data_IF_496936336867
#
_entry.id   IF_496936336867
#
_cell.length_a   1.000
_cell.length_b   1.000
_cell.length_c   1.000
_cell.angle_alpha   90.00
_cell.angle_beta   90.00
_cell.angle_gamma   90.00
#
_symmetry.space_group_name_H-M   'P 1'
#
loop_
_entity.id
_entity.type
_entity.pdbx_description
1 polymer ?
#
# COMPACT_ATOMS: atom_id res chain seq x y z
N UNK A 1 -17.10 30.27 -40.64
CA UNK A 1 -17.04 29.49 -39.89
C UNK A 1 -16.05 29.12 -39.41
N UNK A 2 -14.98 29.39 -38.59
CA UNK A 2 -13.58 28.83 -38.18
C UNK A 2 -14.24 27.25 -37.32
N UNK A 3 -13.90 26.08 -38.40
CA UNK A 3 -13.51 24.93 -38.14
C UNK A 3 -13.07 24.70 -36.50
N UNK A 4 -14.20 24.51 -35.09
CA UNK A 4 -13.11 23.70 -34.32
C UNK A 4 -12.53 23.01 -34.45
N UNK A 5 -11.22 23.24 -34.43
CA UNK A 5 -10.16 21.77 -34.21
C UNK A 5 -10.49 20.90 -33.40
N UNK A 6 -11.06 19.54 -33.66
CA UNK A 6 -11.08 18.59 -32.53
C UNK A 6 -10.25 18.22 -31.50
N UNK A 7 -10.87 18.87 -30.17
CA UNK A 7 -10.08 18.84 -29.44
C UNK A 7 -9.48 17.29 -29.11
N UNK A 8 -8.32 16.94 -29.53
CA UNK A 8 -7.50 15.47 -29.54
C UNK A 8 -8.02 14.73 -27.95
N UNK A 9 -8.19 13.68 -28.37
CA UNK A 9 -8.81 12.89 -27.05
C UNK A 9 -8.43 12.29 -26.15
N UNK A 10 -8.12 12.73 -24.77
CA UNK A 10 -6.78 12.39 -24.02
C UNK A 10 -7.24 11.05 -23.49
N UNK A 11 -6.41 10.02 -23.84
CA UNK A 11 -6.72 8.08 -23.59
C UNK A 11 -6.26 8.33 -22.29
N UNK A 12 -4.98 9.04 -21.57
CA UNK A 12 -4.46 8.99 -20.24
C UNK A 12 -4.17 10.34 -19.54
N UNK A 13 -5.11 10.19 -18.39
CA UNK A 13 -4.19 11.32 -17.39
C UNK A 13 -3.15 10.39 -16.52
N UNK A 14 -1.79 11.18 -16.01
CA UNK A 14 -0.74 10.77 -15.30
C UNK A 14 -1.08 11.81 -14.04
N UNK A 15 -1.13 11.41 -12.75
CA UNK A 15 -1.56 12.08 -11.49
C UNK A 15 -0.42 12.00 -10.85
N UNK A 16 0.51 13.10 -10.19
CA UNK A 16 1.60 12.82 -9.33
C UNK A 16 1.03 14.19 -8.00
N UNK A 17 1.34 13.60 -7.01
CA UNK A 17 1.33 14.34 -5.70
C UNK A 17 2.85 14.58 -5.72
N UNK A 18 3.23 16.15 -5.08
CA UNK A 18 4.48 16.35 -5.53
C UNK A 18 4.28 17.21 -4.00
N UNK A 19 5.48 16.26 -2.90
CA UNK A 19 5.63 17.48 -1.93
C UNK A 19 7.26 17.88 -1.49
N UNK A 20 7.73 17.71 -2.10
CA UNK A 20 9.32 19.17 -2.17
C UNK A 20 10.83 18.12 -2.62
N UNK A 21 10.13 16.89 -2.65
CA UNK A 21 11.61 15.74 -3.09
C UNK A 21 12.37 16.45 -4.44
N UNK A 22 13.34 17.46 -4.73
CA UNK A 22 13.50 17.91 -5.56
C UNK A 22 14.57 16.91 -6.68
N UNK A 23 15.22 15.96 -5.97
CA UNK A 23 16.30 15.19 -6.26
C UNK A 23 15.42 13.86 -7.56
N UNK A 24 14.25 13.58 -6.76
CA UNK A 24 13.49 12.58 -7.67
C UNK A 24 12.50 12.96 -8.44
N UNK A 25 12.21 14.29 -8.00
CA UNK A 25 10.63 14.56 -9.02
C UNK A 25 11.04 14.77 -10.35
N UNK A 26 12.46 15.56 -10.43
CA UNK A 26 12.95 15.62 -11.70
C UNK A 26 13.27 14.69 -12.69
N UNK A 27 13.44 13.59 -12.52
CA UNK A 27 13.71 11.66 -12.63
C UNK A 27 12.41 11.53 -13.24
N UNK A 28 11.40 11.39 -11.65
CA UNK A 28 10.47 10.92 -12.68
C UNK A 28 9.30 12.08 -13.52
N UNK A 29 9.32 12.92 -14.15
CA UNK A 29 9.10 13.75 -14.81
C UNK A 29 10.04 13.33 -15.91
N UNK A 30 11.20 13.85 -16.03
CA UNK A 30 11.73 13.44 -17.29
C UNK A 30 11.59 11.49 -17.35
N UNK A 31 11.09 10.85 -17.10
CA UNK A 31 10.91 8.80 -17.73
C UNK A 31 9.25 9.21 -17.97
N UNK A 32 9.23 10.20 -17.96
CA UNK A 32 7.50 10.49 -18.65
C UNK A 32 7.31 10.62 -19.80
N UNK A 33 8.44 11.75 -20.36
CA UNK A 33 8.47 12.91 -21.71
C UNK A 33 8.42 11.42 -22.57
N UNK A 34 9.05 10.46 -23.18
CA UNK A 34 8.52 9.67 -24.19
C UNK A 34 7.01 9.23 -24.07
N UNK A 35 6.76 8.73 -23.21
CA UNK A 35 5.21 8.34 -23.18
C UNK A 35 4.09 9.69 -23.15
N UNK A 36 4.68 10.77 -22.60
CA UNK A 36 3.86 12.07 -23.29
C UNK A 36 3.94 12.94 -24.45
N UNK A 37 5.22 12.03 -25.11
CA UNK A 37 4.79 12.73 -26.55
C UNK A 37 3.99 11.98 -27.89
N UNK A 38 4.37 10.28 -27.24
CA UNK A 38 3.12 9.22 -28.15
C UNK A 38 2.02 9.16 -27.83
N UNK A 39 1.51 8.96 -26.71
CA UNK A 39 0.10 8.44 -26.32
C UNK A 39 -0.31 10.06 -25.79
N UNK A 40 -1.69 10.20 -26.20
CA UNK A 40 -2.34 11.42 -26.44
C UNK A 40 -2.67 11.44 -24.58
N UNK A 41 -1.85 12.07 -23.62
CA UNK A 41 -2.04 12.19 -22.24
C UNK A 41 -1.88 13.64 -21.62
N UNK A 42 -2.62 13.82 -20.48
CA UNK A 42 -2.30 15.04 -19.51
C UNK A 42 -1.47 14.47 -18.44
N UNK A 43 -0.47 15.84 -17.93
CA UNK A 43 0.15 15.61 -16.69
C UNK A 43 -0.60 16.60 -15.65
N UNK A 44 -0.72 15.79 -14.43
CA UNK A 44 -1.88 16.60 -13.80
C UNK A 44 -0.31 17.09 -12.41
N UNK A 45 -0.35 17.66 -11.82
CA UNK A 45 0.66 17.86 -10.67
C UNK A 45 -0.02 18.36 -9.47
N UNK A 46 -0.58 17.87 -8.29
CA UNK A 46 -0.76 18.11 -7.30
C UNK A 46 0.33 18.65 -6.08
N UNK A 47 0.13 20.32 -5.65
CA UNK A 47 1.16 20.63 -4.71
C UNK A 47 0.39 20.07 -3.51
N UNK A 48 1.70 19.39 -2.53
CA UNK A 48 0.67 19.11 -1.15
C UNK A 48 1.72 19.84 -0.13
N UNK A 49 2.53 20.84 -0.95
CA UNK A 49 4.24 21.80 0.34
C UNK A 49 4.87 21.46 -0.14
N UNK A 50 5.33 21.92 -1.48
CA UNK A 50 6.63 22.48 -2.12
C UNK A 50 6.97 23.89 -1.82
N UNK A 51 8.21 23.70 -2.14
CA UNK A 51 8.69 24.73 -1.38
C UNK A 51 8.29 26.42 -2.66
N UNK A 52 8.17 27.38 -2.67
CA UNK A 52 7.89 28.41 -3.97
C UNK A 52 8.62 27.90 -5.53
N UNK A 53 9.79 27.72 -5.36
CA UNK A 53 10.94 27.98 -6.23
C UNK A 53 10.86 26.94 -6.50
N UNK A 54 10.72 25.72 -6.34
CA UNK A 54 10.27 24.43 -7.03
C UNK A 54 9.31 24.01 -7.00
N UNK A 55 8.19 24.55 -6.80
CA UNK A 55 6.90 24.54 -7.62
C UNK A 55 6.64 25.47 -8.84
N UNK A 56 7.07 26.44 -9.10
CA UNK A 56 7.51 27.52 -10.08
C UNK A 56 8.12 26.82 -11.41
N UNK A 57 8.89 25.76 -11.20
CA UNK A 57 10.00 25.08 -11.99
C UNK A 57 8.95 23.76 -12.54
N UNK A 58 8.11 23.24 -11.68
CA UNK A 58 7.88 21.94 -11.69
C UNK A 58 6.28 22.51 -12.34
N UNK A 59 5.61 23.10 -12.18
CA UNK A 59 3.97 23.62 -13.12
C UNK A 59 3.97 23.98 -14.06
N UNK A 60 5.39 24.66 -14.91
CA UNK A 60 5.96 24.66 -16.37
C UNK A 60 5.99 23.02 -17.08
N UNK A 61 6.01 22.33 -16.49
CA UNK A 61 6.04 20.97 -17.04
C UNK A 61 4.64 19.85 -16.90
N UNK A 62 3.51 20.76 -16.20
CA UNK A 62 2.35 19.63 -16.21
C UNK A 62 1.25 20.49 -16.91
N UNK A 63 0.38 20.22 -17.77
CA UNK A 63 -0.85 20.39 -18.25
C UNK A 63 -1.51 20.97 -17.42
N UNK A 64 -1.91 20.45 -15.87
CA UNK A 64 -2.92 20.75 -14.84
C UNK A 64 -1.83 21.37 -14.00
N UNK A 65 -2.25 22.12 -13.37
CA UNK A 65 -1.77 21.72 -11.51
C UNK A 65 -2.60 22.34 -10.75
N UNK A 66 -2.59 21.92 -9.56
CA UNK A 66 -3.66 21.64 -8.32
C UNK A 66 -3.14 21.71 -7.07
N UNK A 67 -3.19 22.88 -6.39
CA UNK A 67 -3.09 23.02 -4.47
C UNK A 67 -3.86 21.99 -3.74
N UNK A 68 -3.39 21.51 -2.83
CA UNK A 68 -3.63 20.55 -1.71
C UNK A 68 -3.71 21.03 -0.87
N UNK A 69 -4.21 21.47 0.51
CA UNK A 69 -3.69 21.75 1.92
C UNK A 69 -3.74 20.37 2.25
N UNK A 70 -2.62 19.97 3.42
CA UNK A 70 -2.33 18.71 3.64
C UNK A 70 -3.01 18.51 5.07
N UNK A 71 -3.57 17.55 5.08
CA UNK A 71 -4.98 17.49 6.10
C UNK A 71 -4.38 15.62 6.29
N UNK A 72 -3.53 15.34 6.84
CA UNK A 72 -3.08 13.81 7.13
C UNK A 72 -3.70 12.45 6.39
N UNK A 73 -4.44 12.73 5.09
CA UNK A 73 -5.36 11.79 3.98
C UNK A 73 -4.63 11.68 2.59
N UNK A 74 -3.64 11.17 2.04
CA UNK A 74 -3.20 10.64 0.87
C UNK A 74 -4.75 10.59 -0.14
N UNK A 75 -5.09 9.65 0.32
CA UNK A 75 -6.55 9.25 -0.43
C UNK A 75 -7.06 10.35 -0.85
N UNK A 76 -7.76 11.78 -0.53
CA UNK A 76 -7.78 12.98 -0.36
C UNK A 76 -7.28 14.24 -1.44
N UNK A 77 -5.88 13.39 -1.30
CA UNK A 77 -5.20 14.26 -2.14
C UNK A 77 -4.92 13.95 -3.46
N UNK A 78 -4.88 12.24 -3.84
CA UNK A 78 -4.88 12.20 -4.97
C UNK A 78 -6.28 12.22 -5.47
N UNK A 79 -7.35 12.06 -4.74
CA UNK A 79 -8.96 12.33 -5.60
C UNK A 79 -8.80 14.14 -6.11
N UNK A 80 -8.45 14.75 -5.66
CA UNK A 80 -7.85 16.06 -6.36
C UNK A 80 -7.47 15.90 -7.88
N UNK A 81 -6.59 15.01 -7.98
CA UNK A 81 -5.82 14.91 -9.14
C UNK A 81 -6.79 13.87 -10.11
N UNK A 82 -7.73 12.72 -9.69
CA UNK A 82 -8.37 11.85 -10.03
C UNK A 82 -9.51 12.65 -10.56
N UNK A 83 -10.46 13.57 -9.69
CA UNK A 83 -11.61 14.78 -10.18
C UNK A 83 -11.18 15.57 -11.37
N UNK A 84 -9.74 16.29 -11.64
CA UNK A 84 -9.70 17.25 -12.71
C UNK A 84 -8.70 16.29 -14.00
N UNK A 85 -9.21 14.77 -13.55
CA UNK A 85 -8.40 14.11 -15.06
C UNK A 85 -9.51 14.24 -15.98
N UNK A 86 -9.25 14.22 -17.30
CA UNK A 86 -9.98 14.14 -18.33
C UNK A 86 -9.50 12.74 -19.70
N UNK A 87 -8.76 12.43 -19.15
CA UNK A 87 -8.76 10.58 -19.80
C UNK A 87 -9.56 10.05 -19.88
N UNK A 88 -9.31 8.76 -20.51
CA UNK A 88 -9.95 7.44 -20.41
C UNK A 88 -9.85 6.86 -19.20
N UNK A 89 -8.03 6.71 -19.61
CA UNK A 89 -7.63 6.15 -18.05
C UNK A 89 -6.88 7.10 -17.22
N UNK A 90 -6.86 6.95 -16.25
CA UNK A 90 -6.34 7.38 -15.02
C UNK A 90 -4.25 6.82 -14.54
N UNK A 91 -3.91 7.25 -14.35
CA UNK A 91 -2.42 6.59 -14.10
C UNK A 91 -1.58 7.43 -12.91
N UNK A 92 -1.49 6.98 -11.54
CA UNK A 92 -0.84 7.32 -10.99
C UNK A 92 0.00 7.17 -10.53
N UNK A 93 1.40 8.14 -9.96
CA UNK A 93 2.94 7.96 -9.50
C UNK A 93 2.93 8.74 -8.49
N UNK A 94 4.13 8.03 -7.24
CA UNK A 94 4.68 8.99 -6.49
C UNK A 94 5.66 9.92 -6.93
N UNK A 95 6.09 11.29 -6.26
CA UNK A 95 7.32 12.08 -6.94
C UNK A 95 8.98 11.39 -6.50
N UNK A 96 9.07 10.42 -6.16
CA UNK A 96 10.08 9.51 -6.09
C UNK A 96 10.16 8.14 -6.68
N UNK A 97 8.98 8.12 -7.34
CA UNK A 97 9.49 6.88 -8.44
C UNK A 97 9.53 7.50 -10.27
N UNK A 98 10.62 6.37 -10.93
CA UNK A 98 11.15 7.01 -12.27
C UNK A 98 10.88 6.14 -13.11
N UNK A 99 10.16 5.92 -14.24
CA UNK A 99 10.32 4.10 -14.99
C UNK A 99 11.36 4.60 -15.41
N UNK A 100 12.71 3.48 -15.75
CA UNK A 100 13.36 2.78 -16.55
C UNK A 100 12.86 3.04 -18.34
N UNK A 101 11.75 2.73 -18.68
CA UNK A 101 11.09 2.32 -19.83
C UNK A 101 9.70 2.40 -19.87
N UNK A 102 9.19 3.29 -20.71
CA UNK A 102 7.34 3.14 -20.85
C UNK A 102 7.14 2.27 -22.13
N UNK A 103 8.04 1.61 -22.36
CA UNK A 103 7.68 1.04 -23.98
C UNK A 103 6.90 0.00 -24.02
N UNK A 104 6.41 -0.56 -22.34
CA UNK A 104 5.04 -1.65 -22.49
C UNK A 104 3.78 -0.94 -22.59
N UNK A 105 4.06 0.15 -21.89
CA UNK A 105 2.66 1.49 -21.37
C UNK A 105 2.13 1.53 -22.42
N UNK A 106 3.26 2.32 -23.34
CA UNK A 106 3.00 3.03 -24.97
C UNK A 106 2.31 2.05 -25.90
N UNK A 107 2.75 0.71 -25.66
CA UNK A 107 2.71 -0.35 -26.89
C UNK A 107 1.16 -0.64 -26.34
N UNK A 108 0.64 -0.66 -24.98
CA UNK A 108 -0.30 -1.16 -24.36
C UNK A 108 -1.39 0.09 -24.91
N UNK A 109 -1.51 1.58 -24.80
CA UNK A 109 -2.22 2.48 -25.41
C UNK A 109 -2.33 2.20 -26.99
N UNK A 110 -1.03 2.75 -27.70
CA UNK A 110 -0.96 3.03 -28.73
C UNK A 110 -1.66 1.32 -29.89
N UNK A 111 -1.50 0.89 -29.62
CA UNK A 111 -1.89 -0.47 -29.94
C UNK A 111 -3.77 -0.96 -29.99
N UNK A 112 -4.18 -0.01 -29.03
CA UNK A 112 -5.39 0.01 -28.62
C UNK A 112 -5.78 -1.58 -27.80
N UNK A 113 -4.82 -2.07 -27.17
CA UNK A 113 -5.28 -3.16 -26.07
C UNK A 113 -5.64 -2.85 -24.88
N UNK A 114 -5.38 -1.63 -25.05
CA UNK A 114 -6.31 -0.74 -23.18
C UNK A 114 -7.72 -1.08 -23.36
N UNK A 115 -8.40 -0.95 -24.39
CA UNK A 115 -9.85 -1.50 -24.37
C UNK A 115 -10.67 -2.72 -23.94
N UNK A 116 -9.59 -3.60 -23.87
CA UNK A 116 -10.09 -5.17 -23.30
C UNK A 116 -9.73 -5.26 -21.84
N UNK A 117 -9.07 -4.01 -21.39
CA UNK A 117 -9.18 -4.06 -20.20
C UNK A 117 -9.39 -3.08 -19.46
N UNK A 118 -9.85 -2.59 -17.65
CA UNK A 118 -10.59 -2.20 -17.29
C UNK A 118 -9.13 -1.45 -15.54
N UNK A 119 -8.40 -2.26 -15.83
CA UNK A 119 -6.99 -1.92 -15.03
C UNK A 119 -5.84 -2.27 -15.35
N UNK A 120 -4.20 -2.09 -14.98
CA UNK A 120 -3.36 -2.19 -15.22
C UNK A 120 -2.43 -1.95 -14.06
N UNK A 121 -1.47 -2.91 -14.05
CA UNK A 121 -0.38 -2.96 -12.70
C UNK A 121 0.95 -2.83 -13.17
N UNK A 122 2.06 -2.05 -13.13
CA UNK A 122 3.39 -2.15 -13.83
C UNK A 122 4.45 -2.48 -11.97
N UNK A 123 5.61 -2.58 -12.56
CA UNK A 123 6.22 -3.32 -11.09
C UNK A 123 6.87 -2.48 -10.26
N UNK A 124 6.65 -2.02 -9.18
CA UNK A 124 7.88 -1.25 -8.40
C UNK A 124 8.51 -1.71 -8.06
N UNK A 125 9.83 -0.90 -8.34
CA UNK A 125 11.29 -1.89 -7.70
C UNK A 125 12.46 -1.66 -6.49
N UNK A 126 11.27 -1.74 -5.34
CA UNK A 126 11.98 -1.20 -4.28
C UNK A 126 13.12 -1.44 -4.16
N UNK A 127 14.36 -0.95 -3.83
CA UNK A 127 15.34 -0.90 -3.72
C UNK A 127 15.53 -1.09 -1.96
N UNK A 128 16.55 -2.27 -1.42
CA UNK A 128 16.73 -2.05 -0.16
C UNK A 128 18.55 -1.57 0.62
N UNK A 129 18.69 -1.23 -0.88
CA UNK A 129 20.14 -0.45 -0.88
C UNK A 129 20.65 1.00 -1.26
N UNK A 130 21.12 1.76 -0.93
CA UNK A 130 21.43 3.18 -2.11
C UNK A 130 22.30 2.18 -2.90
N UNK A 131 23.30 1.39 -3.45
CA UNK A 131 23.82 0.63 -4.37
C UNK A 131 22.72 0.11 -5.43
N UNK A 132 21.55 0.09 -5.20
CA UNK A 132 20.83 -0.45 -5.95
C UNK A 132 20.83 -2.16 -6.50
N UNK A 133 21.73 -2.85 -5.44
CA UNK A 133 22.42 -4.37 -5.66
C UNK A 133 21.37 -5.11 -5.32
N UNK A 134 19.99 -4.77 -4.18
CA UNK A 134 19.34 -5.41 -3.69
C UNK A 134 18.23 -4.67 -3.96
N UNK A 135 16.84 -5.62 -4.29
CA UNK A 135 15.82 -4.78 -4.12
C UNK A 135 14.40 -6.17 -4.87
N UNK A 136 13.35 -5.62 -4.54
CA UNK A 136 12.09 -6.35 -4.32
C UNK A 136 11.14 -5.85 -5.75
N UNK A 137 10.77 -6.51 -6.37
CA UNK A 137 9.56 -6.32 -7.42
C UNK A 137 8.08 -6.71 -7.18
N UNK A 138 7.44 -5.59 -7.15
CA UNK A 138 6.06 -6.26 -6.85
C UNK A 138 5.43 -4.89 -7.99
N UNK A 139 4.40 -5.88 -8.44
CA UNK A 139 3.07 -5.49 -8.92
C UNK A 139 1.88 -4.75 -8.75
N UNK A 140 2.16 -3.51 -8.79
CA UNK A 140 1.03 -2.57 -8.40
C UNK A 140 0.19 -1.75 -9.29
N UNK A 141 -1.45 -1.92 -9.22
CA UNK A 141 -2.26 -1.37 -9.57
C UNK A 141 -2.26 -0.36 -9.88
N UNK A 142 -1.64 0.49 -10.45
CA UNK A 142 -1.32 2.18 -10.78
C UNK A 142 -2.31 3.26 -11.65
N UNK A 143 -2.47 1.75 -12.92
CA UNK A 143 -3.58 2.66 -13.84
C UNK A 143 -4.93 1.59 -13.80
N UNK A 144 -5.64 2.90 -13.98
CA UNK A 144 -7.44 1.77 -13.92
C UNK A 144 -8.17 3.31 -15.47
N UNK A 145 -9.26 2.26 -15.84
CA UNK A 145 -10.22 3.06 -16.59
C UNK A 145 -11.19 3.78 -15.58
N UNK A 146 -11.03 5.08 -16.09
CA UNK A 146 -11.45 6.69 -15.36
C UNK A 146 -13.57 5.70 -15.28
N UNK A 147 -13.87 5.41 -14.03
CA UNK A 147 -15.20 5.77 -13.82
C UNK A 147 -15.95 6.66 -13.02
N UNK A 148 -17.19 7.11 -13.10
CA UNK A 148 -17.63 7.88 -11.74
C UNK A 148 -17.61 7.03 -10.60
N UNK A 149 -17.71 5.88 -10.17
CA UNK A 149 -17.67 5.40 -8.84
C UNK A 149 -15.68 5.04 -8.61
N UNK A 150 -14.84 5.72 -9.45
CA UNK A 150 -13.36 5.29 -8.98
C UNK A 150 -13.43 6.42 -8.35
N UNK A 151 -12.30 6.28 -7.09
CA UNK A 151 -12.01 7.27 -6.22
C UNK A 151 -10.59 6.29 -5.53
N UNK A 152 -9.88 7.30 -4.57
CA UNK A 152 -9.27 6.03 -3.62
C UNK A 152 -9.60 6.48 -2.13
N UNK A 153 -9.48 5.32 -1.70
CA UNK A 153 -9.73 5.14 0.04
C UNK A 153 -9.11 4.99 0.45
N UNK A 154 -9.07 5.12 1.93
CA UNK A 154 -7.59 5.09 3.13
C UNK A 154 -6.92 6.01 3.11
N UNK A 155 -6.90 6.85 4.25
CA UNK A 155 -6.08 8.16 4.31
C UNK A 155 -4.50 7.63 4.32
N UNK A 156 -4.30 6.43 4.51
CA UNK A 156 -2.82 6.36 4.05
C UNK A 156 -2.50 4.81 3.76
N UNK A 157 -1.84 4.61 2.86
CA UNK A 157 -1.82 3.25 2.02
C UNK A 157 -2.92 3.34 1.22
N UNK A 158 -3.01 4.12 0.60
CA UNK A 158 -4.66 4.57 -0.07
C UNK A 158 -4.73 3.19 -1.56
N UNK A 159 -5.82 2.37 -1.97
CA UNK A 159 -6.28 1.93 -2.95
C UNK A 159 -6.81 2.43 -3.98
N UNK A 160 -7.18 2.77 -5.00
CA UNK A 160 -8.01 2.88 -5.94
C UNK A 160 -9.67 1.94 -5.75
N UNK A 161 -10.41 2.71 -5.69
CA UNK A 161 -12.12 1.25 -5.64
C UNK A 161 -12.74 2.06 -6.49
N UNK A 162 -13.12 0.70 -6.78
CA UNK A 162 -13.41 -0.28 -7.04
C UNK A 162 -12.41 -0.91 -7.60
N UNK A 163 -11.28 -2.03 -7.54
CA UNK A 163 -10.53 -2.69 -8.01
C UNK A 163 -11.42 -3.43 -9.38
N UNK A 164 -10.88 -2.94 -10.73
CA UNK A 164 -12.00 -3.02 -11.82
C UNK A 164 -11.28 -4.45 -12.57
N UNK A 165 -11.70 -5.25 -13.47
CA UNK A 165 -11.11 -6.42 -13.83
C UNK A 165 -11.86 -6.43 -15.49
N UNK A 166 -11.19 -7.00 -16.32
CA UNK A 166 -9.41 -7.94 -16.38
C UNK A 166 -8.40 -6.42 -16.12
N UNK A 167 -7.68 -7.07 -15.31
CA UNK A 167 -6.38 -6.52 -15.30
C UNK A 167 -5.50 -7.10 -16.15
N UNK A 168 -4.56 -5.56 -16.49
CA UNK A 168 -3.31 -6.21 -17.21
C UNK A 168 -2.41 -5.63 -16.25
N UNK A 169 -1.25 -7.09 -17.13
CA UNK A 169 0.13 -6.96 -15.99
C UNK A 169 1.36 -6.42 -17.31
N UNK A 170 2.20 -5.34 -16.99
CA UNK A 170 2.66 -4.93 -17.56
C UNK A 170 4.20 -4.67 -17.36
N UNK A 171 5.31 -5.09 -17.88
CA UNK A 171 6.75 -5.58 -17.47
C UNK A 171 7.46 -4.21 -17.12
N UNK A 172 6.80 -3.02 -17.37
CA UNK A 172 7.96 -1.82 -17.32
C UNK A 172 8.23 -1.53 -15.78
N UNK A 173 8.85 -1.35 -15.45
CA UNK A 173 9.08 -0.93 -13.83
C UNK A 173 9.62 0.64 -13.53
N UNK A 174 9.41 0.76 -12.60
CA UNK A 174 9.72 2.20 -11.56
C UNK A 174 10.90 1.86 -10.81
N UNK A 175 11.91 2.83 -10.64
CA UNK A 175 12.65 2.80 -9.12
C UNK A 175 11.94 3.61 -8.30
N UNK A 176 11.95 3.02 -7.26
CA UNK A 176 11.53 3.72 -5.80
C UNK A 176 12.60 2.96 -4.38
N UNK A 177 13.17 3.98 -4.71
CA UNK A 177 14.22 4.17 -2.98
C UNK A 177 14.02 4.93 -2.13
N UNK A 178 12.09 4.92 -1.48
CA UNK A 178 12.01 6.06 -1.14
C UNK A 178 12.16 4.67 0.63
N UNK A 179 12.15 3.95 0.45
CA UNK A 179 12.03 2.95 1.68
C UNK A 179 13.25 3.20 2.15
N UNK A 180 14.39 3.26 1.83
CA UNK A 180 15.98 3.57 1.95
C UNK A 180 15.89 5.15 2.90
N UNK A 181 16.25 4.79 4.29
CA UNK A 181 16.46 5.88 5.06
C UNK A 181 18.00 6.37 4.60
N UNK A 182 17.62 8.01 4.57
CA UNK A 182 19.03 8.62 4.49
C UNK A 182 19.76 8.39 6.03
N UNK A 183 18.80 8.73 7.29
CA UNK A 183 19.21 8.55 8.17
C UNK A 183 18.18 8.05 9.34
N UNK A 184 18.43 7.74 10.59
CA UNK A 184 17.49 7.00 11.62
C UNK A 184 16.34 8.04 11.31
N UNK A 185 16.63 9.47 11.67
CA UNK A 185 15.67 10.74 12.62
C UNK A 185 14.98 10.70 11.46
N UNK A 186 15.04 10.57 9.95
CA UNK A 186 14.41 10.60 9.20
C UNK A 186 13.11 9.34 8.95
N UNK A 187 13.75 8.09 9.21
CA UNK A 187 12.49 7.05 9.22
C UNK A 187 11.87 7.00 9.77
N UNK A 188 12.81 7.35 11.36
CA UNK A 188 11.58 7.80 12.60
C UNK A 188 10.69 8.37 12.44
N UNK A 189 10.58 9.88 11.76
CA UNK A 189 9.90 10.96 11.40
C UNK A 189 8.81 9.86 10.41
N UNK A 190 8.95 9.72 9.03
CA UNK A 190 8.11 8.67 8.40
C UNK A 190 7.17 8.07 9.32
N UNK A 191 7.98 7.23 10.06
CA UNK A 191 6.96 6.27 10.43
C UNK A 191 5.86 6.61 11.86
N UNK A 192 6.50 7.51 12.37
CA UNK A 192 5.17 8.67 13.51
C UNK A 192 4.54 9.77 12.81
N UNK A 193 5.00 9.75 11.88
CA UNK A 193 3.38 10.55 10.59
C UNK A 193 2.81 9.41 10.17
N UNK A 194 2.97 7.88 9.63
CA UNK A 194 2.14 7.19 9.20
C UNK A 194 1.42 6.35 10.69
N UNK A 195 1.61 6.37 11.52
CA UNK A 195 0.94 6.30 12.89
C UNK A 195 0.22 7.06 12.77
N UNK A 196 0.49 8.47 13.04
CA UNK A 196 -0.32 9.93 13.03
C UNK A 196 -1.86 9.45 12.64
N UNK A 197 -1.48 8.83 10.96
CA UNK A 197 -2.29 8.74 9.96
C UNK A 197 -3.43 7.84 10.54
N UNK A 198 -2.96 7.07 10.64
CA UNK A 198 -3.15 5.62 10.87
C UNK A 198 -4.40 5.55 12.31
N UNK A 199 -3.36 6.03 13.43
CA UNK A 199 -4.50 6.26 14.43
C UNK A 199 -6.12 7.19 14.36
N UNK A 200 -6.08 8.19 13.25
CA UNK A 200 -6.72 8.80 12.98
C UNK A 200 -7.96 8.24 12.03
N UNK A 201 -7.23 7.38 10.73
CA UNK A 201 -8.06 6.48 10.91
C UNK A 201 -8.60 5.62 11.22
N UNK A 202 -8.27 4.50 12.34
CA UNK A 202 -8.88 4.00 13.15
C UNK A 202 -10.15 4.93 13.58
N UNK A 203 -9.90 6.18 14.46
CA UNK A 203 -10.77 6.80 15.09
C UNK A 203 -11.77 7.22 14.26
N UNK A 204 -11.98 7.22 12.53
CA UNK A 204 -13.10 7.60 11.83
C UNK A 204 -13.89 6.44 11.37
N UNK A 205 -12.94 5.21 11.71
CA UNK A 205 -13.67 3.84 11.07
C UNK A 205 -12.80 2.46 11.68
N UNK A 206 -13.28 2.51 13.08
CA UNK A 206 -12.99 1.62 14.17
C UNK A 206 -12.94 -0.07 13.69
N UNK A 207 -13.92 -0.21 12.26
CA UNK A 207 -14.48 -1.45 12.50
C UNK A 207 -13.51 -2.32 10.76
N UNK A 208 -12.79 -0.69 10.33
CA UNK A 208 -11.07 -1.06 10.04
C UNK A 208 -10.11 -2.27 9.94
N UNK A 209 -9.65 -3.69 10.02
CA UNK A 209 -8.90 -4.17 10.41
C UNK A 209 -7.75 -3.66 9.61
N UNK A 210 -7.57 -3.23 8.57
CA UNK A 210 -6.20 -3.04 7.36
C UNK A 210 -5.37 -1.94 8.79
N UNK A 211 -6.20 -0.63 8.96
CA UNK A 211 -5.36 0.20 9.76
C UNK A 211 -4.96 -0.40 11.15
N UNK A 212 -5.61 -1.26 11.99
CA UNK A 212 -5.22 -1.92 13.25
C UNK A 212 -3.69 -2.51 12.88
N UNK A 213 -4.02 -3.43 11.98
CA UNK A 213 -2.63 -4.63 11.46
C UNK A 213 -1.41 -3.29 11.43
N UNK A 214 -1.94 -2.11 10.24
CA UNK A 214 -0.92 -1.70 9.86
C UNK A 214 -0.04 -0.59 11.41
N UNK A 215 -1.11 -0.12 11.88
CA UNK A 215 -0.16 0.59 13.15
C UNK A 215 0.39 -0.40 13.95
N UNK A 216 0.17 -1.67 14.08
CA UNK A 216 0.86 -2.53 14.36
C UNK A 216 2.07 -2.83 14.33
N UNK A 217 2.13 -2.70 12.76
CA UNK A 217 3.38 -3.14 11.99
C UNK A 217 3.86 -1.38 12.41
N UNK A 218 3.83 -0.46 12.25
CA UNK A 218 4.70 0.78 12.57
C UNK A 218 5.16 0.53 14.15
N UNK A 219 4.16 0.60 15.31
CA UNK A 219 4.45 0.47 16.16
C UNK A 219 5.73 -1.00 16.61
N UNK A 220 5.61 -1.95 16.13
CA UNK A 220 6.54 -3.14 15.75
C UNK A 220 7.89 -2.25 15.36
N UNK A 221 7.85 -2.08 14.35
CA UNK A 221 9.09 -1.59 13.62
C UNK A 221 10.04 -0.50 14.54
N UNK A 222 9.31 0.34 14.87
CA UNK A 222 9.77 1.10 16.07
C UNK A 222 10.29 1.01 17.41
N UNK A 223 10.13 -0.65 17.28
CA UNK A 223 10.85 -1.43 19.17
C UNK A 223 9.37 -1.08 19.81
N UNK A 224 8.26 -0.20 19.48
CA UNK A 224 7.47 -0.13 20.88
C UNK A 224 6.44 -1.08 21.04
N UNK A 225 7.13 -2.36 21.20
CA UNK A 225 6.41 -3.50 21.55
C UNK A 225 4.86 -3.82 22.24
N UNK A 226 5.01 -2.88 23.35
CA UNK A 226 3.49 -3.06 24.06
C UNK A 226 2.43 -2.40 23.62
N UNK A 227 2.83 -1.16 22.74
CA UNK A 227 2.00 -0.46 21.77
C UNK A 227 1.10 -1.48 20.93
N UNK A 228 2.22 -1.78 20.04
CA UNK A 228 1.79 -3.37 18.85
C UNK A 228 0.83 -4.02 19.43
N UNK A 229 1.42 -4.46 21.00
CA UNK A 229 0.19 -5.24 21.62
C UNK A 229 -1.14 -5.20 21.68
N UNK A 230 -1.06 -3.95 22.52
CA UNK A 230 -2.06 -3.32 22.95
C UNK A 230 -3.10 -3.03 21.69
N UNK A 231 -2.45 -2.34 20.32
CA UNK A 231 -3.05 -2.06 19.22
C UNK A 231 -3.68 -3.43 18.42
N UNK A 232 -2.88 -4.17 18.54
CA UNK A 232 -3.45 -5.54 17.77
C UNK A 232 -4.57 -5.92 18.85
N UNK A 233 -4.50 -6.11 19.99
CA UNK A 233 -6.16 -6.74 20.62
C UNK A 233 -7.14 -5.63 20.30
N UNK A 234 -7.05 -4.18 20.85
CA UNK A 234 -7.81 -3.58 20.03
C UNK A 234 -8.26 -3.69 19.02
N UNK A 235 -7.76 -3.96 18.15
CA UNK A 235 -8.16 -4.23 16.60
C UNK A 235 -8.51 -5.80 16.58
N UNK A 236 -8.68 -6.68 17.56
CA UNK A 236 -9.24 -8.08 17.43
C UNK A 236 -10.48 -7.90 18.34
N UNK A 237 -10.37 -6.77 19.06
CA UNK A 237 -12.11 -6.46 20.17
C UNK A 237 -13.31 -5.66 19.32
N UNK A 238 -12.50 -4.77 18.11
CA UNK A 238 -13.47 -4.40 17.23
C UNK A 238 -13.54 -4.82 15.96
N UNK A 239 -13.64 -6.29 16.06
CA UNK A 239 -14.21 -6.73 14.93
C UNK A 239 -15.71 -7.01 14.63
N UNK A 240 -16.26 -6.60 13.38
CA UNK A 240 -17.57 -6.64 13.52
C UNK A 240 -17.72 -8.17 12.21
N UNK A 241 -18.42 -8.43 13.02
CA UNK A 241 -18.66 -10.22 12.43
C UNK A 241 -19.56 -10.31 11.27
N UNK A 242 -20.34 -8.70 10.47
CA UNK A 242 -20.74 -8.22 9.24
C UNK A 242 -19.70 -7.92 8.24
N UNK A 243 -18.17 -7.50 8.57
CA UNK A 243 -17.32 -7.44 7.99
C UNK A 243 -16.85 -8.04 6.43
N UNK A 244 -16.80 -6.95 5.49
CA UNK A 244 -16.10 -8.40 4.01
C UNK A 244 -15.25 -9.56 4.50
N UNK A 245 -14.81 -10.06 3.46
CA UNK A 245 -13.36 -10.61 3.00
C UNK A 245 -12.37 -10.39 3.16
N UNK A 246 -12.33 -8.67 2.63
CA UNK A 246 -11.33 -8.26 2.87
C UNK A 246 -10.51 -7.78 4.14
N UNK A 247 -11.65 -7.48 4.74
CA UNK A 247 -11.15 -7.34 6.30
C UNK A 247 -10.61 -8.30 7.10
N UNK A 248 -11.09 -9.59 6.54
CA UNK A 248 -11.26 -11.08 7.74
C UNK A 248 -9.83 -11.12 7.38
N UNK A 249 -8.88 -11.04 6.26
CA UNK A 249 -7.58 -11.38 6.22
C UNK A 249 -6.83 -10.68 7.36
N UNK A 250 -7.20 -9.19 7.11
CA UNK A 250 -6.75 -8.47 8.09
C UNK A 250 -7.21 -8.36 9.52
N UNK A 251 -7.66 -8.85 10.20
CA UNK A 251 -8.26 -9.91 11.32
C UNK A 251 -7.49 -10.58 11.48
N UNK A 252 -7.38 -11.92 10.91
CA UNK A 252 -6.31 -13.04 10.89
C UNK A 252 -4.80 -12.48 11.17
N UNK A 253 -4.30 -12.06 10.51
CA UNK A 253 -2.72 -10.97 11.15
C UNK A 253 -3.00 -10.43 12.66
N UNK A 254 -3.64 -9.85 12.82
CA UNK A 254 -3.84 -8.80 13.91
C UNK A 254 -4.29 -10.02 15.00
N UNK A 255 -4.79 -11.23 14.86
CA UNK A 255 -4.97 -12.06 15.88
C UNK A 255 -3.55 -12.84 16.15
N UNK A 256 -2.65 -13.25 14.81
CA UNK A 256 -1.24 -13.74 14.98
C UNK A 256 -0.28 -13.03 15.72
N UNK A 257 -0.90 -11.41 15.09
CA UNK A 257 0.30 -10.52 15.51
C UNK A 257 -0.09 -10.57 17.30
N UNK A 258 -1.05 -10.54 17.89
CA UNK A 258 -1.37 -10.63 19.31
C UNK A 258 -0.37 -11.58 20.18
N UNK A 259 -0.94 -12.59 19.57
CA UNK A 259 0.04 -13.87 20.15
C UNK A 259 1.50 -13.90 20.18
N UNK A 260 1.96 -13.71 19.30
CA UNK A 260 3.33 -13.43 18.71
C UNK A 260 3.99 -11.99 19.90
N UNK A 261 3.13 -11.29 19.51
CA UNK A 261 4.09 -10.12 20.64
C UNK A 261 3.86 -10.84 21.79
N UNK A 262 2.32 -11.01 22.21
CA UNK A 262 2.86 -11.85 24.04
C UNK A 262 3.67 -12.43 24.38
N UNK A 263 4.11 -13.36 23.13
CA UNK A 263 4.63 -14.43 23.81
C UNK A 263 6.48 -13.51 23.75
N UNK A 264 7.14 -13.12 22.61
CA UNK A 264 8.01 -11.84 22.26
C UNK A 264 8.22 -11.00 23.58
N UNK A 265 7.11 -11.03 24.58
CA UNK A 265 7.39 -9.77 25.63
C UNK A 265 7.26 -10.72 26.91
N UNK A 266 7.52 -11.95 26.62
CA UNK A 266 7.91 -12.58 27.97
C UNK A 266 6.13 -13.48 28.40
N UNK A 267 5.01 -12.92 27.93
CA UNK A 267 3.67 -13.39 28.39
C UNK A 267 3.41 -14.31 27.64
N UNK A 268 3.41 -15.93 28.24
CA UNK A 268 3.53 -16.97 27.68
C UNK A 268 2.01 -17.24 28.28
N UNK A 269 1.73 -17.33 29.04
CA UNK A 269 0.36 -17.16 29.60
C UNK A 269 -0.66 -16.70 29.17
N UNK A 270 -0.25 -15.29 28.77
CA UNK A 270 -0.84 -14.32 28.15
C UNK A 270 -1.12 -15.22 26.44
N UNK A 271 -0.06 -15.12 25.71
CA UNK A 271 0.10 -15.83 24.55
C UNK A 271 -1.06 -17.30 24.04
N UNK A 272 -0.50 -18.12 25.11
CA UNK A 272 -1.25 -19.50 25.16
C UNK A 272 -3.04 -19.09 25.18
N UNK A 273 -3.15 -18.42 26.21
CA UNK A 273 -4.85 -17.79 26.11
C UNK A 273 -5.62 -17.36 25.35
N UNK A 274 -4.74 -15.97 24.38
CA UNK A 274 -5.01 -15.38 23.09
C UNK A 274 -5.18 -16.42 21.89
N UNK A 275 -3.90 -17.87 21.99
CA UNK A 275 -3.75 -18.54 20.93
C UNK A 275 -4.71 -19.51 20.82
N UNK A 276 -5.32 -19.94 21.87
CA UNK A 276 -6.41 -20.92 21.85
C UNK A 276 -7.77 -20.31 21.33
N UNK A 277 -7.95 -18.93 22.01
CA UNK A 277 -9.07 -18.52 21.89
C UNK A 277 -9.31 -18.35 20.19
N UNK A 278 -7.91 -17.70 19.79
CA UNK A 278 -8.61 -17.31 18.43
C UNK A 278 -8.86 -18.64 17.49
N UNK A 279 -7.70 -19.55 17.64
CA UNK A 279 -7.87 -21.09 17.08
C UNK A 279 -9.27 -21.54 16.92
N UNK A 280 -10.39 -20.96 17.75
CA UNK A 280 -11.28 -21.76 17.79
C UNK A 280 -12.42 -20.37 17.32
N UNK A 281 -11.75 -19.46 16.82
CA UNK A 281 -12.77 -18.57 15.97
C UNK A 281 -12.66 -18.96 14.12
N UNK A 282 -13.80 -19.51 13.72
CA UNK A 282 -14.25 -19.75 12.41
C UNK A 282 -13.58 -18.56 11.49
N UNK A 283 -13.69 -17.31 11.80
CA UNK A 283 -12.99 -16.39 10.88
C UNK A 283 -11.41 -16.57 10.88
N UNK A 284 -10.98 -16.95 11.44
CA UNK A 284 -9.25 -17.13 11.13
C UNK A 284 -8.90 -18.23 10.26
N UNK A 285 -8.06 -17.36 8.97
CA UNK A 285 -8.05 -18.43 8.27
C UNK A 285 -6.62 -19.53 8.67
N UNK A 286 -6.52 -20.64 7.48
CA UNK A 286 -5.44 -21.76 7.91
C UNK A 286 -4.02 -20.91 7.93
N UNK A 287 -3.57 -20.25 7.03
CA UNK A 287 -2.31 -19.64 7.77
C UNK A 287 -2.45 -18.69 8.88
N UNK A 288 -2.77 -18.79 9.17
CA UNK A 288 -3.15 -17.70 10.76
C UNK A 288 -2.97 -18.83 11.80
N UNK A 289 -4.08 -19.56 11.50
CA UNK A 289 -4.21 -20.75 12.38
C UNK A 289 -2.85 -21.55 12.48
N UNK A 290 -1.94 -21.71 11.31
CA UNK A 290 -0.52 -22.41 11.04
C UNK A 290 0.33 -20.81 12.02
N UNK A 291 0.19 -20.59 11.73
CA UNK A 291 1.32 -19.46 12.51
C UNK A 291 1.05 -19.04 14.06
N UNK A 292 -0.15 -19.10 14.26
CA UNK A 292 -0.69 -19.30 16.11
C UNK A 292 -0.12 -20.44 16.62
N UNK A 293 -0.17 -21.79 15.77
CA UNK A 293 0.15 -23.21 16.53
C UNK A 293 1.51 -23.17 16.29
N UNK A 294 2.18 -22.40 15.70
CA UNK A 294 3.92 -22.20 16.15
C UNK A 294 4.02 -21.58 17.24
N UNK A 295 3.74 -20.35 17.31
CA UNK A 295 3.67 -19.55 18.22
C UNK A 295 3.41 -20.62 19.69
N UNK A 296 2.18 -21.19 20.10
CA UNK A 296 1.80 -22.01 20.65
C UNK A 296 3.28 -23.03 21.39
N UNK A 297 3.69 -23.42 20.24
CA UNK A 297 4.68 -24.47 20.31
C UNK A 297 5.55 -23.92 21.08
N UNK A 298 6.40 -23.04 20.43
CA UNK A 298 6.87 -22.05 21.23
C UNK A 298 6.40 -21.58 22.92
N UNK A 299 5.75 -21.17 23.29
CA UNK A 299 4.66 -20.73 24.68
C UNK A 299 5.13 -21.90 25.32
N UNK A 300 4.25 -22.63 24.81
CA UNK A 300 4.20 -24.44 25.79
C UNK A 300 5.48 -24.81 26.14
N UNK A 301 6.61 -24.79 24.85
CA UNK A 301 7.94 -25.49 25.40
C UNK A 301 8.57 -24.48 26.47
N UNK A 302 8.43 -23.27 26.48
CA UNK A 302 9.21 -22.72 27.25
C UNK A 302 8.86 -22.39 28.81
N UNK A 303 7.28 -22.80 29.26
CA UNK A 303 6.82 -22.92 29.76
C UNK A 303 6.50 -24.61 30.07
N UNK A 304 7.55 -25.36 29.61
CA UNK A 304 7.25 -27.00 30.00
C UNK A 304 6.58 -28.18 30.29
N UNK A 305 5.41 -27.31 29.22
CA UNK A 305 4.21 -28.17 28.99
C UNK A 305 4.26 -28.80 27.75
N UNK A 306 5.01 -30.33 27.57
CA UNK A 306 5.75 -30.81 26.29
C UNK A 306 4.46 -31.41 25.97
N UNK A 307 3.25 -32.03 26.30
CA UNK A 307 2.36 -32.72 25.84
C UNK A 307 1.53 -31.79 25.11
N UNK A 308 1.54 -30.82 25.81
CA UNK A 308 0.98 -29.58 24.48
C UNK A 308 1.87 -29.11 23.41
N UNK A 309 3.16 -28.55 23.73
CA UNK A 309 4.09 -28.21 22.75
C UNK A 309 3.92 -29.24 21.73
N UNK A 310 4.03 -30.75 21.85
CA UNK A 310 4.46 -31.58 20.92
C UNK A 310 3.03 -31.33 19.95
N UNK A 311 1.99 -31.64 20.73
CA UNK A 311 0.48 -31.41 19.87
C UNK A 311 0.37 -30.28 18.75
N UNK A 312 0.85 -29.09 19.32
CA UNK A 312 0.67 -27.39 18.34
C UNK A 312 1.79 -27.73 17.25
N UNK A 313 2.85 -28.60 17.51
CA UNK A 313 4.26 -28.53 16.99
C UNK A 313 3.36 -29.77 15.80
N UNK A 314 2.67 -30.75 16.16
CA UNK A 314 2.23 -31.89 14.99
C UNK A 314 1.39 -31.24 14.24
N UNK A 315 0.21 -30.23 14.82
CA UNK A 315 -0.50 -29.54 13.98
C UNK A 315 0.19 -28.27 13.06
N UNK A 316 1.28 -27.51 13.36
CA UNK A 316 1.36 -26.92 12.37
C UNK A 316 2.63 -27.48 11.61
N UNK A 317 2.96 -28.92 11.93
CA UNK A 317 3.60 -29.65 10.70
C UNK A 317 2.56 -29.88 9.32
N UNK A 318 1.70 -30.43 9.62
CA UNK A 318 0.70 -30.78 9.16
C UNK A 318 -0.18 -29.69 8.41
N UNK A 319 -0.05 -28.02 8.71
CA UNK A 319 -0.03 -26.94 7.94
C UNK A 319 0.85 -26.72 6.81
N UNK A 320 2.20 -26.69 7.26
CA UNK A 320 3.25 -26.39 6.51
C UNK A 320 3.14 -27.41 5.64
N UNK A 321 3.06 -28.63 5.64
CA UNK A 321 2.71 -29.41 4.24
C UNK A 321 1.89 -29.38 3.28
N UNK A 322 0.96 -28.95 3.80
CA UNK A 322 -0.10 -28.23 3.00
C UNK A 322 0.53 -27.48 1.88
N UNK A 323 0.88 -26.39 2.60
CA UNK A 323 1.20 -25.02 1.96
C UNK A 323 2.54 -25.15 1.18
N UNK A 324 3.16 -26.57 1.23
CA UNK A 324 4.33 -26.87 0.37
C UNK A 324 4.28 -27.37 -0.81
N UNK A 325 2.79 -28.33 -0.67
CA UNK A 325 2.70 -28.91 -2.11
C UNK A 325 1.54 -27.72 -2.85
#
# INVERSE_FOLDING_TARGET
MKGKNPRKQIILSISILVSGREETVGKCLDSLETLRRKVPCELILTDTGCAPQLWERLRRRADKVLQFTWCDDFAAARNVGLEAAQGQWFMFMDDDEWFESTARIEKFFLSGEYRRYESASYIVRNYNDKAGTCWGDIYLARMTRRRRETRFCYRIHESLRPLLAPEKYLDDYVHHYGNIPEDREMWMAKRRRNLKILLLAIEADPHCMKHYLQAVAEYYVCGEREAAGEMADKGVANMDPAMGVENLGHFDGLCAASVRISQERDRMDDAVGKGRKYLEKAAVCDLAKASICCDLTIAYGILGQWGECLRYAGTYLQWREYFAG
#
